data_IF_061874251228
#
_entry.id   IF_061874251228
#
_cell.length_a   1.000
_cell.length_b   1.000
_cell.length_c   1.000
_cell.angle_alpha   90.00
_cell.angle_beta   90.00
_cell.angle_gamma   90.00
#
_symmetry.space_group_name_H-M   'P 1'
#
loop_
_entity.id
_entity.type
_entity.pdbx_description
1 polymer ?
#
# COMPACT_ATOMS: atom_id res chain seq x y z
N UNK A 1 -12.60 -21.14 -30.70
CA UNK A 1 -10.93 -20.21 -30.25
C UNK A 1 -9.91 -21.36 -30.10
N UNK A 2 -8.71 -21.22 -30.03
CA UNK A 2 -7.49 -21.84 -29.12
C UNK A 2 -7.76 -20.81 -27.42
N UNK A 3 -7.50 -21.73 -26.50
CA UNK A 3 -7.58 -21.98 -24.96
C UNK A 3 -6.37 -21.12 -24.85
N UNK A 4 -5.90 -19.95 -24.69
CA UNK A 4 -5.26 -19.19 -23.99
C UNK A 4 -4.48 -19.89 -22.90
N UNK A 5 -3.07 -19.93 -23.21
CA UNK A 5 -2.32 -20.37 -21.85
C UNK A 5 -1.31 -19.86 -20.71
N UNK A 6 -1.30 -19.92 -20.10
CA UNK A 6 0.12 -19.08 -18.63
C UNK A 6 0.59 -20.12 -18.00
N UNK A 7 1.74 -19.69 -17.83
CA UNK A 7 2.28 -20.25 -16.49
C UNK A 7 2.15 -19.70 -15.43
N UNK A 8 1.74 -18.50 -15.70
CA UNK A 8 1.15 -17.74 -13.96
C UNK A 8 0.22 -16.54 -14.35
N UNK A 9 -0.81 -16.57 -13.88
CA UNK A 9 -2.20 -15.35 -14.01
C UNK A 9 -2.04 -14.29 -12.74
N UNK A 10 -1.71 -13.10 -12.42
CA UNK A 10 -2.07 -12.50 -11.60
C UNK A 10 -3.14 -11.55 -11.80
N UNK A 11 -4.09 -11.44 -10.67
CA UNK A 11 -5.43 -10.97 -10.80
C UNK A 11 -5.30 -9.82 -10.31
N UNK A 12 -5.26 -8.48 -10.98
CA UNK A 12 -5.38 -6.93 -10.40
C UNK A 12 -3.88 -6.36 -10.58
N UNK A 13 -4.27 -5.07 -11.62
CA UNK A 13 -2.86 -4.60 -11.99
C UNK A 13 -3.48 -3.01 -11.02
N UNK A 14 -3.11 -3.28 -9.85
CA UNK A 14 -2.76 -2.50 -9.06
C UNK A 14 -1.11 -2.16 -8.51
N UNK A 15 -0.57 -1.69 -8.05
CA UNK A 15 1.05 -1.73 -7.81
C UNK A 15 1.53 -3.21 -7.52
N UNK A 16 0.86 -3.63 -6.21
CA UNK A 16 1.13 -4.96 -5.70
C UNK A 16 1.40 -6.11 -7.05
N UNK A 17 0.01 -5.88 -7.99
CA UNK A 17 0.09 -7.07 -8.68
C UNK A 17 0.86 -6.96 -9.83
N UNK A 18 1.15 -5.60 -10.37
CA UNK A 18 2.19 -4.76 -11.47
C UNK A 18 3.63 -4.99 -10.85
N UNK A 19 4.09 -5.23 -9.80
CA UNK A 19 5.40 -5.53 -9.29
C UNK A 19 5.45 -6.84 -9.44
N UNK A 20 4.38 -8.08 -8.97
CA UNK A 20 4.45 -9.20 -8.51
C UNK A 20 4.82 -9.75 -10.43
N UNK A 21 4.14 -9.48 -11.27
CA UNK A 21 4.15 -10.13 -12.44
C UNK A 21 5.74 -9.63 -13.23
N UNK A 22 6.02 -7.86 -12.92
CA UNK A 22 7.13 -7.38 -13.70
C UNK A 22 8.48 -8.23 -12.80
N UNK A 23 8.21 -8.70 -11.54
CA UNK A 23 9.32 -9.58 -10.78
C UNK A 23 9.21 -11.16 -11.48
N UNK A 24 8.40 -11.70 -11.65
CA UNK A 24 7.87 -12.88 -12.30
C UNK A 24 8.49 -12.86 -13.77
N UNK A 25 8.48 -11.86 -14.74
CA UNK A 25 8.76 -12.28 -16.05
C UNK A 25 10.54 -11.99 -15.83
N UNK A 26 11.36 -10.87 -14.81
CA UNK A 26 12.18 -10.54 -14.79
C UNK A 26 12.77 -12.27 -14.26
N UNK A 27 12.52 -12.87 -13.25
CA UNK A 27 12.82 -13.90 -13.04
C UNK A 27 12.81 -15.21 -13.93
N UNK A 28 12.31 -14.98 -15.17
CA UNK A 28 12.04 -15.79 -16.00
C UNK A 28 11.34 -16.54 -16.81
N UNK A 29 9.76 -16.32 -15.88
CA UNK A 29 8.93 -17.13 -15.94
C UNK A 29 8.43 -16.51 -17.44
N UNK A 30 8.20 -17.61 -18.58
CA UNK A 30 7.97 -16.97 -20.09
C UNK A 30 7.08 -16.34 -19.44
N UNK A 31 5.49 -17.23 -19.58
CA UNK A 31 4.34 -16.67 -19.90
C UNK A 31 3.45 -15.90 -18.82
N UNK A 32 3.63 -14.73 -18.33
CA UNK A 32 2.94 -14.47 -17.10
C UNK A 32 1.68 -13.65 -18.17
N UNK A 33 0.42 -13.55 -17.20
CA UNK A 33 -0.47 -13.07 -17.82
C UNK A 33 -0.67 -11.57 -16.28
N UNK A 34 -1.21 -10.93 -16.49
CA UNK A 34 -1.45 -9.82 -15.57
C UNK A 34 -3.29 -9.24 -16.12
N UNK A 35 -3.95 -9.39 -14.98
CA UNK A 35 -5.35 -9.36 -15.17
C UNK A 35 -5.73 -7.50 -14.52
N UNK A 36 -6.53 -6.79 -15.39
CA UNK A 36 -7.32 -6.04 -15.28
C UNK A 36 -8.65 -5.55 -15.60
N UNK A 37 -9.38 -5.68 -14.35
CA UNK A 37 -10.95 -5.32 -14.91
C UNK A 37 -11.34 -3.93 -15.21
N UNK A 38 -10.14 -2.69 -14.85
CA UNK A 38 -10.44 -2.04 -15.43
C UNK A 38 -9.31 -1.02 -15.94
N UNK A 39 -8.88 0.13 -15.93
CA UNK A 39 -7.82 0.44 -16.37
C UNK A 39 -6.77 0.11 -14.74
N UNK A 40 -4.63 0.36 -15.64
CA UNK A 40 -3.85 0.00 -15.08
C UNK A 40 -4.52 0.75 -13.32
N UNK A 41 -3.73 1.01 -12.16
CA UNK A 41 -3.88 1.52 -10.99
C UNK A 41 -5.69 2.33 -10.82
N UNK A 42 -6.05 2.32 -11.63
CA UNK A 42 -7.63 2.71 -10.91
C UNK A 42 -8.73 2.57 -10.05
N UNK A 43 -8.17 1.07 -9.23
CA UNK A 43 -8.41 0.40 -7.77
C UNK A 43 -7.41 1.67 -6.77
N UNK A 44 -7.20 1.08 -5.35
CA UNK A 44 -7.19 1.15 -4.30
C UNK A 44 -5.67 2.28 -4.41
N UNK A 45 -4.96 1.77 -5.35
CA UNK A 45 -3.71 2.25 -5.97
C UNK A 45 -2.90 3.49 -6.45
N UNK A 46 -4.51 3.97 -7.50
CA UNK A 46 -4.54 5.33 -7.87
C UNK A 46 -5.22 6.23 -6.77
N UNK A 47 -5.45 5.99 -6.00
CA UNK A 47 -6.08 6.97 -4.71
C UNK A 47 -5.06 6.98 -3.53
N UNK A 48 -3.99 6.45 -3.74
CA UNK A 48 -3.46 6.79 -2.39
C UNK A 48 -2.52 7.75 -2.39
N UNK A 49 -2.39 8.75 -1.29
CA UNK A 49 -1.83 9.36 -1.01
C UNK A 49 -0.10 9.22 -0.85
N UNK A 50 0.10 7.70 -1.04
CA UNK A 50 1.35 7.26 -1.62
C UNK A 50 2.28 7.73 -0.66
N UNK A 51 2.50 8.09 0.81
CA UNK A 51 3.33 8.20 1.56
C UNK A 51 4.35 7.17 1.92
N UNK A 52 5.78 7.31 1.51
CA UNK A 52 6.51 6.65 1.83
C UNK A 52 7.34 6.58 3.11
N UNK A 53 6.71 6.01 3.91
CA UNK A 53 7.48 5.31 5.60
C UNK A 53 8.41 4.49 5.53
N UNK A 54 8.77 4.37 6.79
CA UNK A 54 9.72 3.02 7.33
C UNK A 54 9.13 2.91 8.71
N UNK A 55 8.38 3.37 9.11
CA UNK A 55 8.09 3.24 10.37
C UNK A 55 6.91 2.27 10.27
N UNK A 56 6.94 0.72 11.07
CA UNK A 56 6.41 -0.06 11.52
C UNK A 56 6.67 -0.74 12.83
N UNK A 57 5.95 -1.65 13.46
CA UNK A 57 6.26 -2.33 14.44
C UNK A 57 6.57 -4.06 14.30
N UNK A 58 6.36 -4.53 13.15
CA UNK A 58 6.78 -5.79 12.98
C UNK A 58 8.28 -6.00 12.15
N UNK A 59 8.95 -6.90 12.63
CA UNK A 59 10.33 -6.58 12.16
C UNK A 59 10.61 -6.93 10.62
N UNK A 60 9.71 -8.41 10.41
CA UNK A 60 9.88 -8.56 8.87
C UNK A 60 8.83 -7.37 7.86
N UNK A 61 8.40 -6.54 8.17
CA UNK A 61 7.36 -5.19 7.71
C UNK A 61 8.56 -4.30 7.49
N UNK A 62 9.68 -4.10 8.36
CA UNK A 62 10.57 -3.05 8.51
C UNK A 62 11.43 -3.39 7.67
N UNK A 63 11.91 -4.85 7.48
CA UNK A 63 12.85 -5.36 6.24
C UNK A 63 12.05 -5.13 4.91
N UNK A 64 11.03 -5.21 4.69
CA UNK A 64 10.13 -5.47 3.43
C UNK A 64 10.40 -4.09 3.17
N UNK A 65 9.96 -3.07 3.97
CA UNK A 65 9.66 -1.72 3.64
C UNK A 65 11.30 -0.43 3.52
N UNK A 66 12.15 -1.39 3.99
CA UNK A 66 13.74 -0.78 4.00
C UNK A 66 13.90 -0.89 2.77
N UNK A 67 13.93 -2.40 2.36
CA UNK A 67 14.19 -3.03 0.55
C UNK A 67 13.38 -1.64 -0.54
N UNK A 68 12.05 -1.72 0.01
CA UNK A 68 11.40 -0.95 -1.03
C UNK A 68 11.70 0.40 -0.64
N UNK A 69 11.88 1.00 0.07
CA UNK A 69 12.84 2.33 -0.09
C UNK A 69 13.94 2.36 -0.49
N UNK A 70 14.80 1.64 -0.84
CA UNK A 70 15.91 1.68 -1.34
C UNK A 70 15.45 1.39 -3.21
N UNK A 71 14.57 0.78 -2.98
CA UNK A 71 14.23 0.68 -4.43
C UNK A 71 13.42 2.07 -5.26
N UNK A 72 13.05 2.74 -4.46
CA UNK A 72 12.00 3.86 -4.96
C UNK A 72 13.25 4.89 -4.92
N UNK A 73 14.62 5.05 -4.14
CA UNK A 73 15.72 6.00 -4.48
C UNK A 73 16.65 5.71 -5.84
N UNK A 74 16.53 3.96 -6.41
CA UNK A 74 17.37 3.56 -7.18
C UNK A 74 16.25 2.85 -8.38
N UNK A 75 14.58 4.11 -8.29
CA UNK A 75 14.22 3.05 -9.32
C UNK A 75 14.47 3.00 -10.64
N UNK A 76 15.06 4.01 -11.31
CA UNK A 76 14.86 4.22 -12.71
C UNK A 76 16.35 2.76 -13.32
N UNK A 77 17.23 2.34 -12.52
CA UNK A 77 18.08 1.24 -11.87
C UNK A 77 17.74 -0.20 -11.47
N UNK A 78 16.94 0.20 -10.85
CA UNK A 78 16.19 -1.40 -10.09
C UNK A 78 14.96 -1.76 -11.22
N UNK A 79 14.11 -1.08 -11.68
CA UNK A 79 12.68 -1.24 -12.38
C UNK A 79 12.67 -0.69 -13.82
N UNK A 80 13.58 0.52 -14.09
CA UNK A 80 13.26 1.42 -15.07
C UNK A 80 12.49 2.45 -15.34
N UNK A 81 12.34 3.61 -15.92
CA UNK A 81 10.74 4.12 -15.97
C UNK A 81 11.20 5.28 -14.33
N UNK A 82 10.21 5.93 -14.13
CA UNK A 82 9.97 7.05 -13.07
C UNK A 82 8.89 6.41 -12.45
N UNK A 83 9.20 6.81 -10.87
CA UNK A 83 8.04 6.57 -9.88
C UNK A 83 7.72 7.41 -9.65
N UNK A 84 8.35 8.73 -9.71
CA UNK A 84 7.87 10.47 -9.07
C UNK A 84 8.22 10.06 -7.59
N UNK A 85 8.87 9.42 -7.09
CA UNK A 85 9.32 9.44 -5.79
C UNK A 85 10.12 11.04 -5.29
N UNK A 86 9.68 11.11 -4.44
CA UNK A 86 9.78 12.89 -3.68
C UNK A 86 10.90 12.66 -2.33
N UNK A 87 11.72 12.13 -2.12
CA UNK A 87 12.52 12.42 -0.58
C UNK A 87 12.31 14.20 0.04
N UNK A 88 11.76 13.72 0.28
CA UNK A 88 10.98 15.19 1.48
C UNK A 88 10.91 14.77 2.71
N UNK A 89 11.71 13.81 3.42
CA UNK A 89 11.24 13.14 4.36
C UNK A 89 10.27 12.80 5.26
N UNK A 90 10.23 12.34 6.10
CA UNK A 90 9.43 12.36 6.87
C UNK A 90 9.17 12.02 8.35
N UNK A 91 7.66 13.21 8.75
CA UNK A 91 7.91 13.33 10.43
C UNK A 91 6.88 12.45 11.13
N UNK A 92 6.41 11.70 12.25
CA UNK A 92 5.95 11.44 13.06
C UNK A 92 5.99 11.95 13.94
N UNK A 93 4.28 12.21 14.40
CA UNK A 93 3.97 13.45 15.50
C UNK A 93 3.34 12.38 16.58
N UNK A 94 3.29 12.44 18.16
CA UNK A 94 3.15 11.17 18.65
C UNK A 94 2.49 11.98 19.90
N UNK A 95 1.45 11.57 20.04
CA UNK A 95 0.75 12.42 21.45
C UNK A 95 1.67 11.40 22.91
N UNK A 96 1.23 11.85 24.07
CA UNK A 96 1.68 11.61 25.61
C UNK A 96 1.26 10.16 25.08
N UNK A 97 0.10 9.75 25.28
CA UNK A 97 -0.83 8.78 25.26
C UNK A 97 -0.11 7.23 24.62
N UNK A 98 0.49 7.69 23.14
CA UNK A 98 1.32 6.32 22.68
C UNK A 98 2.37 6.16 22.68
N UNK A 99 3.11 6.70 24.26
CA UNK A 99 4.62 6.79 24.04
C UNK A 99 5.22 5.53 24.27
N UNK A 100 4.39 4.78 25.26
CA UNK A 100 4.65 3.90 26.05
C UNK A 100 5.16 1.92 24.61
N UNK A 101 6.28 2.09 24.35
CA UNK A 101 6.34 1.02 23.17
C UNK A 101 7.20 1.97 22.15
N UNK A 102 6.79 3.15 21.82
CA UNK A 102 8.02 4.08 20.80
C UNK A 102 9.48 3.70 20.70
N UNK A 103 10.23 3.92 22.29
CA UNK A 103 11.38 3.84 21.83
C UNK A 103 11.66 2.07 21.61
N UNK A 104 10.87 1.44 22.04
CA UNK A 104 11.30 0.22 21.74
C UNK A 104 11.29 -0.17 20.31
N UNK A 105 10.04 0.15 19.46
CA UNK A 105 10.04 0.33 18.50
C UNK A 105 10.96 1.14 17.31
N UNK A 106 11.33 2.28 17.83
CA UNK A 106 12.50 2.95 16.92
C UNK A 106 13.91 2.13 17.45
N UNK A 107 14.01 1.57 18.51
CA UNK A 107 15.28 0.82 18.78
C UNK A 107 15.09 -0.56 17.38
N UNK A 108 14.35 -1.16 17.33
CA UNK A 108 14.38 -2.02 16.77
C UNK A 108 14.55 -1.93 15.13
N UNK A 109 14.04 -0.52 14.84
CA UNK A 109 14.26 -0.38 13.17
C UNK A 109 15.04 0.30 13.44
N UNK A 110 15.92 1.03 13.92
CA UNK A 110 17.29 1.56 14.06
C UNK A 110 18.65 0.26 13.97
N UNK A 111 18.36 -0.99 14.87
CA UNK A 111 18.77 -2.12 14.82
C UNK A 111 18.91 -3.15 13.05
N UNK A 112 17.21 -2.62 12.83
CA UNK A 112 17.49 -3.15 10.94
C UNK A 112 18.03 -2.60 10.13
N UNK A 113 18.76 -1.40 10.60
CA UNK A 113 18.73 -0.06 9.65
C UNK A 113 18.06 0.79 9.21
N UNK A 114 17.61 0.97 9.37
CA UNK A 114 16.64 2.24 9.01
C UNK A 114 17.04 3.32 9.47
N UNK A 115 16.86 4.40 8.82
CA UNK A 115 17.68 5.88 9.47
C UNK A 115 16.49 6.37 9.80
N UNK A 116 16.77 6.21 11.21
CA UNK A 116 15.57 7.06 11.75
C UNK A 116 15.63 7.69 12.98
N UNK A 117 15.60 8.67 13.70
CA UNK A 117 16.18 9.61 15.11
C UNK A 117 14.72 9.77 15.58
N UNK A 118 14.62 10.27 17.21
CA UNK A 118 14.16 11.17 17.40
C UNK A 118 14.61 12.45 17.40
N UNK A 119 13.76 13.38 17.24
CA UNK A 119 13.95 14.93 17.28
C UNK A 119 13.36 15.34 18.45
N UNK A 120 13.49 16.81 18.74
CA UNK A 120 12.91 18.08 19.40
C UNK A 120 12.32 18.39 18.55
N UNK A 121 11.05 19.48 19.20
CA UNK A 121 10.49 20.52 18.73
C UNK A 121 11.47 22.14 18.13
N UNK A 122 12.55 21.93 18.11
CA UNK A 122 12.76 22.91 18.12
C UNK A 122 13.74 22.79 16.82
N UNK A 123 14.68 20.89 16.35
CA UNK A 123 14.55 20.51 15.23
C UNK A 123 14.16 20.15 14.35
N UNK A 124 12.44 20.36 14.21
CA UNK A 124 11.83 20.01 13.91
C UNK A 124 11.12 21.47 12.89
N UNK A 125 10.85 22.29 14.23
CA UNK A 125 10.67 23.99 13.27
C UNK A 125 11.86 24.53 12.77
N UNK A 126 13.00 24.06 12.41
CA UNK A 126 13.87 24.20 11.55
C UNK A 126 13.77 23.95 10.20
N UNK A 127 13.24 22.53 9.74
CA UNK A 127 12.49 22.02 8.59
C UNK A 127 11.18 22.61 7.94
N UNK A 128 10.45 22.25 9.28
CA UNK A 128 9.12 23.21 8.79
C UNK A 128 8.94 24.20 10.05
N UNK A 129 8.76 25.23 9.46
CA UNK A 129 8.86 26.55 10.76
C UNK A 129 7.16 26.89 10.81
N UNK A 130 6.58 26.34 10.45
CA UNK A 130 5.22 27.09 10.07
C UNK A 130 4.27 25.55 10.92
N UNK A 131 4.62 24.83 11.68
CA UNK A 131 3.56 23.57 12.18
C UNK A 131 3.89 23.80 13.56
N UNK A 132 2.59 23.74 14.11
CA UNK A 132 2.02 23.94 15.33
C UNK A 132 2.48 22.67 16.42
N UNK A 133 2.90 22.21 17.51
CA UNK A 133 3.56 21.28 18.48
C UNK A 133 3.15 21.53 19.44
N UNK A 134 2.40 21.97 19.94
CA UNK A 134 1.35 22.68 21.24
C UNK A 134 1.18 21.04 21.87
N UNK A 135 0.73 20.00 21.23
CA UNK A 135 0.30 18.71 21.18
C UNK A 135 0.82 17.58 21.35
N UNK A 136 1.88 17.73 20.67
CA UNK A 136 2.77 16.92 20.46
C UNK A 136 3.95 16.05 21.62
N UNK A 137 4.02 15.20 22.16
CA UNK A 137 5.07 14.82 23.02
C UNK A 137 6.13 14.49 22.86
N UNK A 138 6.62 13.14 21.61
CA UNK A 138 7.11 12.44 20.94
C UNK A 138 6.99 13.03 19.32
N UNK A 139 8.23 12.70 18.30
CA UNK A 139 8.79 12.86 17.10
C UNK A 139 9.77 12.37 16.40
N UNK A 140 9.83 11.45 15.46
CA UNK A 140 10.36 10.39 14.97
C UNK A 140 11.00 11.49 13.35
N UNK A 141 11.93 11.59 13.35
CA UNK A 141 12.28 11.54 11.90
C UNK A 141 13.00 10.86 10.96
N UNK A 142 12.53 10.25 9.34
CA UNK A 142 13.19 9.41 8.42
C UNK A 142 13.50 10.52 7.29
N UNK A 143 15.22 10.78 7.01
CA UNK A 143 15.42 11.49 6.06
C UNK A 143 14.99 10.77 4.73
N UNK A 144 14.93 9.21 5.00
CA UNK A 144 15.29 8.99 3.63
C UNK A 144 13.76 8.54 2.76
N UNK A 145 12.61 9.08 3.98
CA UNK A 145 11.62 8.69 3.46
C UNK A 145 10.69 9.74 2.56
N UNK A 146 9.34 10.01 2.34
CA UNK A 146 8.80 11.02 1.37
C UNK A 146 7.59 10.36 1.26
N UNK A 147 7.85 10.61 -0.69
CA UNK A 147 6.18 10.58 -1.79
C UNK A 147 6.37 10.02 -2.52
N UNK A 148 5.82 9.30 -3.41
CA UNK A 148 5.90 8.71 -5.23
C UNK A 148 4.08 9.57 -5.89
N UNK A 149 4.45 8.50 -6.85
CA UNK A 149 3.25 9.01 -7.57
C UNK A 149 2.97 7.85 -8.32
N UNK A 150 1.59 7.20 -7.77
CA UNK A 150 0.98 5.68 -7.40
C UNK A 150 0.46 5.25 -8.79
N UNK A 151 0.34 6.54 -10.16
CA UNK A 151 -0.11 6.34 -11.21
C UNK A 151 1.59 5.83 -12.02
N UNK A 152 2.32 6.89 -12.20
CA UNK A 152 3.68 6.52 -12.42
C UNK A 152 4.69 5.34 -11.96
N UNK A 153 4.10 5.09 -10.85
CA UNK A 153 5.25 3.65 -10.36
C UNK A 153 4.65 2.78 -10.78
N UNK A 154 2.98 2.51 -10.94
CA UNK A 154 2.29 1.38 -11.56
C UNK A 154 2.47 1.30 -12.86
N UNK A 155 2.40 2.32 -13.73
CA UNK A 155 2.94 2.09 -14.73
C UNK A 155 4.05 1.88 -15.57
N UNK A 156 5.41 2.52 -14.47
CA UNK A 156 6.58 1.78 -14.78
C UNK A 156 7.14 0.02 -14.79
N UNK A 157 6.36 -0.08 -13.51
CA UNK A 157 6.08 -1.63 -13.66
C UNK A 157 5.41 -2.47 -14.80
N UNK A 158 4.19 -1.82 -15.11
CA UNK A 158 3.88 -2.67 -16.18
C UNK A 158 4.13 -2.74 -17.37
N UNK A 159 4.83 -1.39 -17.71
CA UNK A 159 5.57 -0.91 -19.01
C UNK A 159 6.69 -1.84 -18.82
N UNK A 160 7.80 -2.19 -18.33
CA UNK A 160 8.56 -3.35 -17.83
C UNK A 160 8.01 -4.42 -17.80
N UNK A 161 7.38 -4.84 -17.38
CA UNK A 161 6.49 -6.11 -17.22
C UNK A 161 6.41 -6.53 -18.83
N UNK A 162 5.67 -5.63 -19.86
CA UNK A 162 5.24 -5.71 -21.04
C UNK A 162 6.48 -5.34 -22.35
N UNK A 163 8.00 -4.78 -22.03
CA UNK A 163 8.81 -4.92 -22.52
C UNK A 163 9.66 -6.37 -21.95
N UNK A 164 9.33 -7.10 -21.08
CA UNK A 164 10.30 -8.23 -20.96
C UNK A 164 9.11 -9.54 -21.13
N UNK A 165 8.38 -9.17 -21.92
CA UNK A 165 7.59 -10.28 -22.57
C UNK A 165 6.14 -10.71 -21.50
N UNK A 166 5.45 -9.68 -20.94
CA UNK A 166 4.73 -9.99 -19.97
C UNK A 166 3.13 -9.74 -20.86
N UNK A 167 2.15 -10.36 -20.41
CA UNK A 167 1.00 -9.84 -21.53
C UNK A 167 -0.07 -9.01 -20.52
N UNK A 168 -0.42 -7.76 -20.53
CA UNK A 168 -1.71 -7.49 -19.73
C UNK A 168 -3.11 -7.42 -20.38
N UNK A 169 -4.10 -7.75 -20.19
CA UNK A 169 -5.28 -7.83 -20.47
C UNK A 169 -6.02 -6.59 -19.14
N UNK A 170 -6.28 -5.43 -19.90
CA UNK A 170 -7.16 -4.55 -19.37
C UNK A 170 -8.60 -4.87 -19.72
N UNK A 171 -9.29 -4.04 -19.03
CA UNK A 171 -10.98 -4.24 -19.30
C UNK A 171 -11.25 -5.80 -19.48
N UNK A 172 -10.22 -6.84 -19.02
CA UNK A 172 -11.11 -8.26 -18.94
C UNK A 172 -10.58 -8.53 -17.33
N UNK A 173 -12.14 -8.91 -16.74
CA UNK A 173 -12.43 -9.04 -15.88
C UNK A 173 -12.07 -10.84 -15.45
N UNK A 174 -11.55 -10.88 -14.12
CA UNK A 174 -11.72 -12.63 -13.76
C UNK A 174 -12.98 -12.71 -13.28
N UNK A 175 -13.85 -13.64 -13.62
CA UNK A 175 -15.29 -14.28 -13.19
C UNK A 175 -15.52 -15.46 -12.39
N UNK A 176 -14.23 -16.34 -12.25
CA UNK A 176 -14.39 -17.48 -11.85
C UNK A 176 -12.98 -18.33 -11.69
N UNK A 177 -12.61 -19.29 -11.02
CA UNK A 177 -11.56 -20.56 -11.15
C UNK A 177 -11.80 -21.69 -11.48
N UNK A 178 -11.13 -22.60 -12.25
CA UNK A 178 -11.64 -23.97 -12.11
C UNK A 178 -10.43 -24.67 -10.99
N UNK A 179 -10.80 -25.39 -10.58
CA UNK A 179 -10.00 -26.20 -9.05
C UNK A 179 -10.61 -27.71 -9.32
N UNK A 180 -9.48 -28.08 -9.56
CA UNK A 180 -9.65 -29.78 -10.30
C UNK A 180 -8.78 -30.51 -9.27
N UNK A 181 -9.00 -31.74 -8.62
CA UNK A 181 -8.12 -32.26 -7.54
C UNK A 181 -7.39 -31.63 -6.36
N UNK A 182 -8.25 -30.38 -6.09
CA UNK A 182 -7.20 -29.64 -4.98
C UNK A 182 -6.36 -28.76 -5.51
N UNK A 183 -6.60 -28.35 -7.41
CA UNK A 183 -5.18 -27.52 -7.67
C UNK A 183 -5.91 -26.63 -8.83
N UNK A 184 -5.38 -25.37 -8.59
CA UNK A 184 -5.74 -24.42 -9.98
C UNK A 184 -5.55 -25.36 -11.44
N UNK A 185 -6.42 -25.12 -12.40
CA UNK A 185 -6.07 -25.20 -13.97
C UNK A 185 -6.86 -24.08 -14.51
N UNK A 186 -7.67 -23.35 -14.69
CA UNK A 186 -7.80 -22.09 -15.20
C UNK A 186 -8.64 -20.88 -14.68
N UNK A 187 -8.72 -19.83 -15.11
CA UNK A 187 -9.44 -18.99 -14.66
C UNK A 187 -10.15 -18.26 -16.07
N UNK A 188 -11.64 -18.10 -15.62
CA UNK A 188 -12.68 -17.90 -16.19
C UNK A 188 -13.31 -16.37 -16.61
N UNK A 189 -12.62 -15.67 -17.99
CA UNK A 189 -13.29 -15.11 -18.32
C UNK A 189 -13.91 -14.72 -19.49
N UNK A 190 -14.86 -13.27 -19.88
CA UNK A 190 -16.11 -12.89 -20.73
C UNK A 190 -15.29 -13.44 -21.74
N UNK A 191 -13.94 -13.16 -22.24
CA UNK A 191 -13.22 -13.21 -23.33
C UNK A 191 -12.88 -14.78 -24.08
N UNK A 192 -13.11 -15.72 -22.77
CA UNK A 192 -12.47 -17.28 -22.60
C UNK A 192 -11.26 -17.64 -21.66
N UNK A 193 -11.80 -18.58 -21.43
CA UNK A 193 -10.93 -19.54 -20.58
C UNK A 193 -9.27 -18.86 -20.61
N UNK A 194 -8.77 -18.75 -19.49
CA UNK A 194 -7.43 -19.13 -19.77
C UNK A 194 -6.79 -20.01 -19.06
N UNK A 195 -5.84 -21.04 -19.43
CA UNK A 195 -5.45 -22.28 -18.71
C UNK A 195 -4.21 -21.88 -18.07
N UNK A 196 -3.98 -22.54 -16.67
CA UNK A 196 -2.81 -22.05 -16.11
C UNK A 196 -3.04 -22.57 -14.66
N UNK A 197 -1.94 -23.30 -14.05
CA UNK A 197 -2.10 -24.20 -12.70
C UNK A 197 -1.43 -22.94 -11.85
N UNK A 198 -1.17 -22.06 -11.84
CA UNK A 198 -0.99 -20.65 -10.60
C UNK A 198 -1.40 -19.53 -11.55
N UNK A 199 -1.77 -19.38 -10.17
CA UNK A 199 -2.89 -17.75 -9.54
C UNK A 199 -2.98 -16.53 -8.64
N UNK A 200 -2.14 -15.44 -8.85
CA UNK A 200 -1.57 -14.93 -7.78
C UNK A 200 -3.19 -14.01 -7.48
N UNK A 201 -3.76 -13.91 -6.52
CA UNK A 201 -4.71 -13.00 -5.98
C UNK A 201 -4.06 -11.86 -5.74
N UNK A 202 -4.23 -10.90 -6.39
CA UNK A 202 -3.86 -9.35 -6.07
C UNK A 202 -4.51 -8.28 -6.20
N UNK A 203 -6.27 -8.86 -5.90
CA UNK A 203 -7.26 -7.84 -6.41
C UNK A 203 -7.79 -6.95 -5.46
N UNK A 204 -6.70 -6.91 -4.48
CA UNK A 204 -7.14 -5.71 -3.22
C UNK A 204 -8.69 -5.47 -2.52
N UNK A 205 -9.28 -4.95 -2.78
CA UNK A 205 -10.52 -4.83 -2.23
C UNK A 205 -11.69 -6.51 -2.93
N UNK A 206 -10.96 -6.30 -3.81
CA UNK A 206 -12.11 -7.99 -4.42
C UNK A 206 -11.19 -9.72 -4.07
N UNK A 207 -10.55 -8.66 -3.08
CA UNK A 207 -9.58 -10.55 -2.96
C UNK A 207 -10.08 -11.51 -2.68
N UNK A 208 -11.46 -11.27 -1.43
CA UNK A 208 -12.41 -12.24 -0.64
C UNK A 208 -13.19 -12.51 -1.81
N UNK A 209 -13.64 -12.20 -2.72
CA UNK A 209 -14.76 -12.70 -3.92
C UNK A 209 -13.77 -13.83 -4.62
N UNK A 210 -12.38 -13.28 -4.87
CA UNK A 210 -11.73 -14.47 -5.84
C UNK A 210 -11.32 -15.25 -4.88
N UNK A 211 -10.89 -15.28 -3.82
CA UNK A 211 -11.19 -16.72 -3.03
C UNK A 211 -12.09 -17.06 -2.38
N UNK A 212 -13.54 -16.34 -2.78
CA UNK A 212 -14.33 -17.91 -3.09
C UNK A 212 -14.03 -18.34 -4.24
N UNK A 213 -14.06 -17.97 -5.18
CA UNK A 213 -14.44 -18.88 -6.42
C UNK A 213 -12.95 -20.76 -6.03
N UNK A 214 -12.66 -20.26 -4.98
CA UNK A 214 -11.07 -21.19 -5.05
C UNK A 214 -11.66 -22.02 -3.82
N UNK A 215 -12.93 -22.00 -3.41
CA UNK A 215 -13.33 -22.53 -2.08
C UNK A 215 -12.94 -21.95 -0.52
N UNK A 216 -12.25 -20.81 -0.65
CA UNK A 216 -11.68 -20.14 0.48
C UNK A 216 -11.89 -19.14 1.03
N UNK A 217 -12.65 -18.81 2.68
CA UNK A 217 -12.60 -17.05 3.27
C UNK A 217 -11.27 -16.89 3.21
N UNK A 218 -11.55 -15.45 2.62
CA UNK A 218 -10.45 -14.27 2.92
C UNK A 218 -11.24 -13.85 4.07
N UNK A 219 -10.61 -13.01 5.15
CA UNK A 219 -10.93 -12.05 6.07
C UNK A 219 -10.49 -10.81 5.86
N UNK A 220 -10.81 -10.33 5.04
CA UNK A 220 -10.78 -8.94 4.68
C UNK A 220 -12.31 -7.72 4.43
N UNK A 221 -12.35 -7.12 5.11
CA UNK A 221 -13.21 -5.74 5.24
C UNK A 221 -13.00 -4.84 4.17
N UNK A 222 -14.07 -4.54 3.15
CA UNK A 222 -13.29 -3.28 2.52
C UNK A 222 -13.94 -1.61 3.69
N UNK A 223 -13.16 -1.01 3.73
CA UNK A 223 -13.45 0.23 4.36
C UNK A 223 -13.58 1.58 3.24
N UNK A 224 -14.31 2.19 3.72
CA UNK A 224 -13.78 4.15 2.81
C UNK A 224 -13.10 4.41 2.95
N UNK A 225 -12.18 4.99 2.50
CA UNK A 225 -11.72 6.31 2.82
C UNK A 225 -11.82 7.60 2.18
N UNK A 226 -11.27 8.39 2.84
CA UNK A 226 -11.20 9.78 2.01
C UNK A 226 -10.03 10.09 2.74
N UNK A 227 -9.87 11.45 1.21
CA UNK A 227 -8.84 12.45 1.15
C UNK A 227 -9.13 13.91 0.59
N UNK A 228 -8.49 14.93 1.05
CA UNK A 228 -8.67 16.80 0.26
C UNK A 228 -7.37 16.44 -0.13
N UNK A 229 -7.66 17.50 -1.66
CA UNK A 229 -6.29 18.46 -1.57
C UNK A 229 -6.60 19.92 -1.34
N UNK A 230 -5.74 20.02 -1.17
CA UNK A 230 -5.70 21.56 -0.26
C UNK A 230 -4.52 22.24 -1.53
N UNK A 231 -5.14 23.41 -1.76
CA UNK A 231 -4.17 24.70 -2.78
C UNK A 231 -3.42 25.05 -1.72
N UNK A 232 -2.26 25.65 -1.51
CA UNK A 232 -1.61 26.07 -0.25
C UNK A 232 -0.61 27.03 -1.18
N UNK A 233 -0.47 27.38 -2.35
CA UNK A 233 0.37 28.18 -3.02
C UNK A 233 0.70 29.65 -2.12
N UNK A 234 -0.93 29.90 -1.98
CA UNK A 234 -0.97 31.73 -1.32
C UNK A 234 -0.48 31.66 0.00
N UNK A 235 -0.09 30.53 1.00
CA UNK A 235 0.35 30.67 2.20
C UNK A 235 1.60 30.11 2.23
N UNK A 236 2.65 30.29 1.49
CA UNK A 236 4.33 29.79 1.44
C UNK A 236 4.12 28.36 0.73
N UNK A 237 3.14 28.11 -0.11
CA UNK A 237 3.23 26.74 -0.44
C UNK A 237 2.97 25.44 0.22
N UNK A 238 3.02 24.55 -0.04
CA UNK A 238 2.53 22.91 1.09
C UNK A 238 3.37 22.83 1.75
N UNK A 239 3.20 22.00 3.06
CA UNK A 239 4.60 21.58 4.00
C UNK A 239 5.71 20.68 3.42
N UNK A 240 7.04 20.94 3.54
CA UNK A 240 7.86 20.74 3.15
C UNK A 240 8.52 19.51 3.60
N UNK A 241 7.75 18.37 4.35
CA UNK A 241 7.83 17.01 4.90
C UNK A 241 6.73 16.95 4.43
N UNK A 242 6.61 15.41 4.38
CA UNK A 242 5.86 14.23 4.58
C UNK A 242 5.28 14.02 5.83
N UNK A 243 4.27 13.86 6.57
CA UNK A 243 3.42 13.42 7.87
C UNK A 243 2.73 12.67 8.62
N UNK A 244 2.84 11.71 9.42
CA UNK A 244 1.64 11.12 10.03
C UNK A 244 1.10 11.68 11.36
N UNK A 245 0.49 12.76 11.48
CA UNK A 245 0.31 13.18 12.77
C UNK A 245 -0.69 12.60 13.46
N UNK A 246 -0.45 11.58 15.19
CA UNK A 246 -1.41 10.74 15.41
C UNK A 246 -2.20 11.89 16.56
N UNK A 247 -1.21 13.10 16.92
CA UNK A 247 -2.48 13.72 18.25
C UNK A 247 -4.02 14.31 17.52
N UNK A 248 -3.19 15.01 16.18
CA UNK A 248 -4.50 15.30 15.22
C UNK A 248 -5.61 14.21 14.07
N UNK A 249 -5.00 12.76 14.26
CA UNK A 249 -5.29 11.55 13.75
C UNK A 249 -5.62 12.12 12.20
N UNK A 250 -4.62 12.90 11.46
CA UNK A 250 -4.47 13.19 10.11
C UNK A 250 -3.01 12.73 9.65
N UNK A 251 -3.09 12.48 8.43
CA UNK A 251 -1.70 12.15 7.58
C UNK A 251 -1.71 13.45 6.31
N UNK A 252 -0.41 13.66 6.00
CA UNK A 252 -0.64 14.64 5.00
C UNK A 252 0.79 15.13 4.64
N UNK A 253 0.83 15.22 3.35
CA UNK A 253 2.44 15.32 2.28
C UNK A 253 2.10 16.69 0.96
N UNK A 254 2.93 17.44 0.88
CA UNK A 254 3.01 17.96 -0.40
C UNK A 254 2.87 17.18 -1.98
N UNK A 255 2.06 17.86 -2.82
CA UNK A 255 1.58 17.61 -3.75
C UNK A 255 2.11 18.49 -5.05
N UNK A 256 3.30 18.36 -5.51
CA UNK A 256 3.96 19.43 -5.92
C UNK A 256 4.18 20.63 -5.31
N UNK A 257 4.15 21.92 -6.28
CA UNK A 257 4.43 23.00 -5.37
C UNK A 257 3.33 23.85 -4.72
N UNK A 258 2.17 23.91 -4.94
CA UNK A 258 1.06 24.44 -4.64
C UNK A 258 0.10 23.98 -3.87
N UNK A 259 -0.10 22.18 -3.62
CA UNK A 259 -0.90 21.73 -3.02
C UNK A 259 -0.65 20.61 -2.09
N UNK A 260 -1.73 20.08 -1.06
CA UNK A 260 -0.92 19.64 -0.40
C UNK A 260 -2.45 18.36 -0.15
N UNK A 261 -2.23 17.24 -0.42
CA UNK A 261 -2.88 16.00 0.35
C UNK A 261 -3.03 16.27 1.71
N UNK A 262 -4.28 15.79 2.26
CA UNK A 262 -4.68 15.20 3.57
C UNK A 262 -5.50 14.39 3.67
N UNK A 263 -5.31 13.33 4.55
CA UNK A 263 -6.46 12.60 4.76
C UNK A 263 -6.35 11.86 6.43
N UNK A 264 -7.32 11.08 6.68
CA UNK A 264 -7.63 10.87 8.18
C UNK A 264 -7.00 8.72 8.47
N UNK A 265 -5.94 10.01 9.94
CA UNK A 265 -5.59 8.35 10.10
C UNK A 265 -6.17 8.18 11.48
N UNK A 266 -5.80 7.15 12.59
CA UNK A 266 -5.94 6.67 13.51
C UNK A 266 -5.86 7.30 14.76
N UNK A 267 -6.48 7.34 15.32
CA UNK A 267 -7.89 7.28 15.46
C UNK A 267 -9.28 7.49 14.83
N UNK A 268 -9.90 6.48 14.00
CA UNK A 268 -10.99 7.55 13.21
C UNK A 268 -12.16 6.19 12.95
N UNK A 269 -13.12 6.60 12.85
CA UNK A 269 -14.63 5.65 12.51
C UNK A 269 -14.15 4.97 11.14
N UNK A 270 -13.94 3.63 10.78
CA UNK A 270 -14.49 2.90 9.38
C UNK A 270 -15.70 2.69 8.94
N UNK A 271 -15.58 3.13 7.91
CA UNK A 271 -17.09 3.07 6.90
C UNK A 271 -16.87 1.58 5.90
N UNK A 272 -17.47 0.33 6.50
CA UNK A 272 -17.57 -0.91 5.82
C UNK A 272 -18.57 -0.66 4.26
N UNK A 273 -17.83 -1.08 3.29
CA UNK A 273 -18.75 -0.70 2.28
C UNK A 273 -18.55 -2.01 0.99
N UNK A 274 -19.32 -2.51 0.39
CA UNK A 274 -19.32 -3.21 -1.00
C UNK A 274 -18.09 -2.46 -1.87
N UNK A 275 -16.99 -3.02 -2.46
CA UNK A 275 -16.59 -2.49 -3.22
C UNK A 275 -16.78 -2.36 -4.49
N UNK A 276 -18.07 -2.83 -4.78
CA UNK A 276 -18.89 -2.56 -6.18
C UNK A 276 -20.30 -1.24 -5.64
N UNK A 277 -20.30 -0.89 -4.82
CA UNK A 277 -21.22 -0.15 -4.65
C UNK A 277 -21.17 1.26 -3.18
N UNK A 278 -20.50 1.98 -3.26
CA UNK A 278 -20.05 2.65 -2.13
C UNK A 278 -20.30 4.02 -2.54
N UNK A 279 -20.27 5.26 -1.86
CA UNK A 279 -20.35 6.94 -2.42
C UNK A 279 -18.80 6.96 -2.49
N UNK A 280 -18.42 7.58 -3.78
CA UNK A 280 -17.12 8.03 -4.66
C UNK A 280 -17.11 9.25 -4.15
N UNK A 281 -17.87 9.86 -3.63
CA UNK A 281 -17.70 11.11 -3.41
C UNK A 281 -17.08 11.78 -2.08
N UNK A 282 -16.28 12.70 -1.50
CA UNK A 282 -16.28 12.88 -0.21
C UNK A 282 -17.38 13.21 0.56
N UNK A 283 -17.53 12.84 1.94
CA UNK A 283 -18.33 13.69 2.49
C UNK A 283 -18.28 15.17 3.11
N UNK A 284 -19.09 16.30 2.84
CA UNK A 284 -18.94 17.46 3.41
C UNK A 284 -18.19 17.75 4.60
N UNK A 285 -18.84 17.05 5.45
CA UNK A 285 -18.45 16.66 6.97
C UNK A 285 -16.70 16.63 6.81
N UNK A 286 -16.58 15.50 6.52
CA UNK A 286 -15.45 15.09 6.22
C UNK A 286 -13.97 16.08 5.76
N UNK A 287 -14.75 16.95 4.75
CA UNK A 287 -13.78 17.71 3.99
C UNK A 287 -13.90 18.73 5.09
N UNK A 288 -14.71 19.22 5.97
CA UNK A 288 -14.27 20.59 7.00
C UNK A 288 -13.58 19.93 7.77
N UNK A 289 -13.89 19.30 8.48
CA UNK A 289 -13.55 18.35 10.34
C UNK A 289 -11.45 18.16 9.59
N UNK A 290 -11.58 17.61 8.18
CA UNK A 290 -10.20 17.33 7.70
C UNK A 290 -9.46 18.43 7.93
N UNK A 291 -10.04 19.54 6.89
CA UNK A 291 -9.36 21.00 6.72
C UNK A 291 -9.08 21.56 7.82
N UNK A 292 -9.99 21.39 9.26
CA UNK A 292 -10.07 22.17 10.68
C UNK A 292 -8.66 21.58 11.15
N UNK A 293 -8.42 20.27 10.94
CA UNK A 293 -7.73 19.56 12.09
C UNK A 293 -5.80 20.19 11.58
N UNK A 294 -5.87 20.07 10.11
CA UNK A 294 -4.98 20.57 8.91
C UNK A 294 -4.21 22.03 9.77
N UNK A 295 -5.34 23.18 9.60
CA UNK A 295 -5.27 24.27 10.10
C UNK A 295 -5.02 24.64 11.00
N UNK A 296 -5.46 23.75 11.91
CA UNK A 296 -5.22 23.52 13.85
C UNK A 296 -3.58 23.12 13.91
N UNK A 297 -2.81 22.00 12.93
CA UNK A 297 -1.71 22.15 12.86
C UNK A 297 -0.59 22.93 12.11
N UNK A 298 -1.02 23.84 10.86
CA UNK A 298 -0.76 24.82 10.38
C UNK A 298 -1.35 25.86 10.58
N UNK A 299 -1.26 27.05 11.55
CA UNK A 299 -2.15 28.07 11.76
C UNK A 299 -2.65 29.20 10.45
N UNK A 300 -0.55 29.35 9.44
CA UNK A 300 -0.29 29.95 8.62
C UNK A 300 -1.44 29.50 7.71
N UNK A 301 -1.98 28.32 7.77
CA UNK A 301 -2.67 27.86 6.56
C UNK A 301 -4.36 28.16 6.82
N UNK A 302 -4.92 29.32 7.52
CA UNK A 302 -6.57 29.15 7.80
C UNK A 302 -6.94 29.74 6.64
N UNK A 303 -6.25 30.48 5.59
CA UNK A 303 -6.52 30.70 4.48
C UNK A 303 -7.16 29.60 3.18
N UNK A 304 -5.74 28.65 3.60
CA UNK A 304 -6.29 27.79 2.51
C UNK A 304 -7.58 26.89 2.21
N UNK A 305 -7.83 26.56 1.06
CA UNK A 305 -9.10 25.78 0.80
C UNK A 305 -8.93 24.52 0.27
N UNK A 306 -9.38 23.46 0.48
CA UNK A 306 -10.01 22.43 -0.14
C UNK A 306 -10.28 22.58 -1.71
N UNK A 307 -9.67 22.09 -2.70
CA UNK A 307 -10.22 22.71 -4.18
C UNK A 307 -10.53 21.13 -4.52
N UNK A 308 -9.74 19.84 -3.96
CA UNK A 308 -10.76 18.80 -4.70
C UNK A 308 -11.04 17.43 -3.48
N UNK A 309 -12.01 16.44 -3.36
CA UNK A 309 -11.47 15.77 -2.45
C UNK A 309 -12.05 14.23 -3.43
N UNK A 310 -11.73 13.30 -2.81
CA UNK A 310 -11.40 11.60 -3.33
C UNK A 310 -12.06 10.58 -2.57
N UNK A 311 -12.46 9.45 -3.01
CA UNK A 311 -12.21 8.41 -2.18
C UNK A 311 -11.49 7.13 -2.64
N UNK A 312 -11.34 6.62 -1.49
CA UNK A 312 -10.61 4.96 -1.88
C UNK A 312 -11.20 3.93 -1.23
N UNK A 313 -10.48 2.87 -1.17
CA UNK A 313 -11.08 1.73 -0.95
C UNK A 313 -9.97 1.02 0.08
N UNK A 314 -9.68 0.43 1.19
CA UNK A 314 -8.85 -0.23 1.89
C UNK A 314 -9.48 -1.72 2.24
N UNK A 315 -8.49 -2.84 1.64
CA UNK A 315 -8.50 -3.91 1.81
C UNK A 315 -8.41 -5.04 3.52
N UNK A 316 -9.26 -4.43 4.56
CA UNK A 316 -9.04 -4.68 5.84
C UNK A 316 -8.26 -5.85 6.38
N UNK A 317 -7.34 -6.40 6.93
CA UNK A 317 -7.45 -7.54 7.46
C UNK A 317 -7.59 -7.42 8.86
N UNK A 318 -8.14 -8.58 9.77
CA UNK A 318 -8.10 -8.71 11.30
C UNK A 318 -6.76 -7.87 12.18
N UNK A 319 -6.20 -8.20 11.61
CA UNK A 319 -4.68 -7.91 12.08
C UNK A 319 -4.08 -6.33 11.61
N UNK A 320 -4.34 -6.29 10.31
CA UNK A 320 -3.73 -4.92 9.78
C UNK A 320 -3.11 -5.19 8.54
N UNK A 321 -2.70 -6.44 8.81
CA UNK A 321 -0.81 -6.95 7.94
C UNK A 321 -1.56 -7.22 6.75
N UNK A 322 -0.83 -7.63 5.90
CA UNK A 322 -1.39 -8.05 4.41
C UNK A 322 -1.47 -9.56 5.04
N UNK A 323 -1.77 -10.22 3.63
CA UNK A 323 -1.67 -12.07 3.21
C UNK A 323 -0.96 -12.27 2.11
N UNK A 324 0.24 -12.98 2.56
CA UNK A 324 1.54 -12.88 1.18
C UNK A 324 1.28 -13.97 1.01
N UNK A 325 1.84 -15.38 0.06
CA UNK A 325 2.42 -16.02 0.17
C UNK A 325 1.61 -17.23 -0.50
N UNK A 326 2.00 -18.53 -0.95
CA UNK A 326 1.16 -20.18 -0.89
C UNK A 326 -0.05 -19.89 -0.22
N UNK A 327 -1.31 -20.42 -0.37
CA UNK A 327 -2.15 -20.86 -0.21
C UNK A 327 -2.15 -22.55 0.04
N UNK A 328 -2.44 -23.31 1.21
CA UNK A 328 -1.64 -24.58 1.59
C UNK A 328 -3.12 -25.35 0.73
N UNK A 329 -4.20 -24.67 1.13
CA UNK A 329 -6.24 -25.90 1.14
C UNK A 329 -5.69 -25.43 -1.15
N UNK A 330 -5.06 -24.94 -1.24
CA UNK A 330 -5.48 -25.01 -2.92
C UNK A 330 -4.15 -24.85 -3.70
N UNK A 331 -4.11 -26.17 -4.25
CA UNK A 331 -2.84 -26.09 -5.14
C UNK A 331 -2.57 -24.96 -6.06
N UNK A 332 -1.31 -24.19 -6.20
CA UNK A 332 -1.31 -23.07 -7.66
C UNK A 332 -1.95 -21.48 -7.11
N UNK A 333 -2.49 -21.60 -5.89
CA UNK A 333 -3.23 -20.58 -5.39
C UNK A 333 -2.13 -19.67 -4.87
N UNK A 334 -2.17 -18.23 -4.80
CA UNK A 334 -1.42 -17.35 -3.81
C UNK A 334 -1.77 -16.54 -3.53
N UNK A 335 -1.61 -15.81 -2.37
CA UNK A 335 -1.87 -13.97 -1.80
C UNK A 335 -1.32 -13.52 -2.01
N UNK A 336 -1.59 -11.59 -2.23
CA UNK A 336 -0.91 -10.68 -2.39
C UNK A 336 -2.13 -9.62 -2.32
N UNK A 337 -2.86 -9.55 -1.09
CA UNK A 337 -3.63 -8.78 -0.60
C UNK A 337 -3.79 -8.16 0.32
N UNK A 338 -4.70 -7.43 0.78
CA UNK A 338 -5.31 -7.24 2.73
C UNK A 338 -3.85 -6.09 3.23
N UNK A 339 -3.59 -5.83 2.52
CA UNK A 339 -3.06 -4.42 2.89
C UNK A 339 -3.16 -3.48 3.84
N UNK A 340 -4.69 -3.26 3.91
CA UNK A 340 -4.91 -2.30 5.03
C UNK A 340 -4.08 -0.92 4.96
N UNK A 341 -3.83 -0.49 3.63
CA UNK A 341 -3.81 1.09 3.54
C UNK A 341 -2.00 0.74 3.38
N UNK A 342 -1.29 -0.15 3.36
CA UNK A 342 0.18 -0.10 3.35
C UNK A 342 0.95 -0.83 2.27
N UNK A 343 0.00 -1.14 1.30
CA UNK A 343 0.80 -2.06 0.23
C UNK A 343 1.37 -0.58 -0.71
N UNK A 344 1.01 0.24 -0.73
CA UNK A 344 2.00 0.96 -1.90
C UNK A 344 3.53 1.07 -1.46
N UNK A 345 3.41 1.42 -0.43
CA UNK A 345 5.17 1.46 0.21
C UNK A 345 5.75 0.34 0.59
N UNK A 346 5.34 -0.62 0.23
CA UNK A 346 6.14 -2.01 0.32
C UNK A 346 5.75 -3.08 -0.69
N UNK A 347 5.02 -2.23 -1.92
CA UNK A 347 4.41 -2.71 -3.45
C UNK A 347 6.20 -3.37 -3.57
N UNK A 348 7.01 -2.53 -3.72
CA UNK A 348 8.30 -3.04 -4.22
C UNK A 348 8.91 -4.18 -4.21
N UNK A 349 8.96 -3.98 -2.67
CA UNK A 349 10.14 -5.66 -2.76
C UNK A 349 8.61 -6.70 -2.34
N UNK A 350 7.66 -6.28 -1.83
CA UNK A 350 6.32 -7.42 -2.38
C UNK A 350 6.28 -8.22 -3.69
N UNK A 351 6.69 -7.23 -4.88
CA UNK A 351 6.97 -7.90 -5.78
C UNK A 351 8.07 -8.77 -5.72
N UNK A 352 9.59 -8.64 -5.34
CA UNK A 352 10.16 -9.68 -5.23
C UNK A 352 10.19 -10.88 -4.55
N UNK A 353 9.58 -10.70 -3.11
CA UNK A 353 9.19 -11.66 -3.01
C UNK A 353 8.01 -12.78 -3.36
N UNK A 354 6.81 -11.97 -3.93
CA UNK A 354 6.01 -13.24 -4.27
C UNK A 354 6.73 -13.68 -5.41
N UNK A 355 7.97 -13.20 -6.46
CA UNK A 355 7.99 -14.47 -7.49
C UNK A 355 9.16 -15.08 -7.34
N UNK A 356 9.54 -14.53 -5.73
CA UNK A 356 10.68 -15.67 -5.28
C UNK A 356 10.09 -16.99 -4.38
N UNK A 357 8.78 -16.82 -4.02
CA UNK A 357 7.63 -17.27 -3.45
C UNK A 357 7.39 -18.67 -4.55
N UNK A 358 6.85 -18.16 -5.39
CA UNK A 358 6.58 -19.02 -6.40
C UNK A 358 7.94 -19.32 -7.21
N UNK A 359 8.50 -18.73 -7.89
CA UNK A 359 9.58 -19.70 -8.23
C UNK A 359 10.62 -20.34 -7.82
N UNK A 360 10.55 -20.30 -6.56
CA UNK A 360 11.73 -21.10 -5.52
C UNK A 360 11.39 -21.60 -4.50
N UNK A 361 9.84 -21.75 -4.67
CA UNK A 361 9.00 -22.19 -3.46
C UNK A 361 9.41 -21.78 -2.15
N UNK A 362 10.29 -19.92 -1.90
CA UNK A 362 10.72 -19.74 -0.61
C UNK A 362 10.90 -18.86 -1.00
N UNK A 363 10.92 -17.95 0.11
CA UNK A 363 11.48 -16.25 -0.20
C UNK A 363 12.94 -16.33 0.34
N UNK A 364 14.04 -15.28 -0.18
CA UNK A 364 15.16 -14.67 0.40
C UNK A 364 15.56 -13.69 1.40
N UNK A 365 16.21 -14.30 2.49
CA UNK A 365 16.55 -12.76 3.18
C UNK A 365 15.34 -12.39 4.42
N UNK A 366 14.24 -12.05 3.73
CA UNK A 366 13.24 -12.09 4.18
C UNK A 366 11.96 -12.88 4.64
N UNK A 367 11.61 -13.62 5.89
CA UNK A 367 10.73 -14.30 5.83
C UNK A 367 9.08 -13.82 5.71
N UNK A 368 8.53 -14.30 5.33
CA UNK A 368 6.82 -13.87 5.07
C UNK A 368 5.75 -14.50 5.44
N UNK A 369 6.13 -16.10 5.87
CA UNK A 369 5.29 -17.27 6.41
C UNK A 369 4.83 -16.52 7.30
N UNK A 370 4.74 -15.45 8.49
CA UNK A 370 4.05 -14.90 9.28
C UNK A 370 2.86 -13.92 8.52
N UNK A 371 2.72 -13.73 7.26
CA UNK A 371 1.94 -13.26 6.67
C UNK A 371 0.93 -14.24 5.92
N UNK A 372 1.09 -15.51 5.97
CA UNK A 372 0.28 -16.68 5.46
C UNK A 372 -0.81 -16.65 6.09
N UNK A 373 -2.25 -17.01 4.70
CA UNK A 373 -3.36 -17.06 5.22
C UNK A 373 -3.85 -17.83 6.37
N UNK A 374 -3.14 -18.59 6.20
CA UNK A 374 -3.31 -19.61 7.63
C UNK A 374 -3.29 -19.33 8.85
N UNK A 375 -2.89 -17.91 9.32
CA UNK A 375 -2.16 -17.40 10.92
C UNK A 375 -3.38 -16.89 11.46
N UNK A 376 -4.18 -16.81 10.66
CA UNK A 376 -5.85 -16.03 11.02
C UNK A 376 -6.56 -17.58 11.68
N UNK A 377 -6.78 -18.64 11.15
CA UNK A 377 -7.25 -19.99 11.61
C UNK A 377 -6.16 -20.53 13.00
N UNK A 378 -5.39 -20.17 12.96
CA UNK A 378 -4.21 -20.47 14.05
C UNK A 378 -4.48 -19.48 15.09
N UNK A 379 -5.06 -18.20 15.07
CA UNK A 379 -4.76 -17.24 16.23
C UNK A 379 -3.67 -17.02 16.38
N UNK A 380 -2.76 -16.77 15.00
CA UNK A 380 -1.40 -16.47 15.31
C UNK A 380 -1.31 -14.74 14.61
N UNK A 381 -1.88 -13.92 15.18
CA UNK A 381 -2.40 -12.85 14.76
C UNK A 381 -1.24 -11.51 14.51
N UNK A 382 -0.66 -10.70 13.91
CA UNK A 382 0.61 -10.07 14.24
C UNK A 382 0.06 -8.84 14.77
N UNK A 383 0.98 -8.74 16.19
CA UNK A 383 0.07 -7.39 16.93
C UNK A 383 0.91 -6.33 16.86
N UNK A 384 0.57 -5.51 16.09
CA UNK A 384 1.40 -3.48 16.49
C UNK A 384 1.45 -3.37 17.68
N UNK A 385 2.12 -2.09 17.65
CA UNK A 385 2.73 -1.64 19.11
C UNK A 385 1.48 -0.98 19.16
N UNK A 386 1.90 0.00 18.38
CA UNK A 386 -0.11 0.81 18.53
C UNK A 386 -1.30 0.39 18.03
N UNK A 387 -1.73 -0.68 17.87
CA UNK A 387 -2.61 -1.25 17.27
C UNK A 387 -3.42 -1.21 16.09
N UNK A 388 -4.58 -1.64 15.35
CA UNK A 388 -5.19 -0.91 14.18
C UNK A 388 -3.57 -0.95 13.22
N UNK A 389 -4.03 0.18 12.63
CA UNK A 389 -3.35 0.50 11.11
C UNK A 389 -2.33 1.59 11.60
N UNK A 390 -1.73 1.70 12.90
CA UNK A 390 -0.84 2.46 13.59
C UNK A 390 0.17 1.49 13.48
N UNK A 391 0.87 0.83 12.24
CA UNK A 391 1.95 0.22 11.93
C UNK A 391 2.88 0.05 12.45
#
# INVERSE_FOLDING_TARGET
MLMKTADVVVIGAGVNGASTAYNLVKRGVKKVILLEKGLIASGGTGRSAAIIRQHYSHPELVKIVKRSVEIFHHFDDEVGGQSGFVNCGWAFLVPEYVSEGFSRNLEMQRRLGINTREINRDELHQMEPRVDLSDVHRITYEPDSGYANPHATTYAYVQRFRELGGELLEMTSAEGLRVEKGGITSICTKQGDISTGIVVNAAGPWADRVGQWAGLKIPIEVTREEEILIETVDVGGPPKLAFSDMAKAIYYRPEGLSRTVVGRGFPKKYERVDPNVFNQSANPEFIQETRTLFVERFPSFSKALPIDAYTGLYDVTPDWNPILGKVEEVEGFYMCAGFSGHGFKIAPCIGELMAEEIVLGKTVGIDIRSFALSRFEKGSLIQGVYGGNRA
#
